data_IF_494073805675
#
_entry.id   IF_494073805675
#
_cell.length_a   1.000
_cell.length_b   1.000
_cell.length_c   1.000
_cell.angle_alpha   90.00
_cell.angle_beta   90.00
_cell.angle_gamma   90.00
#
_symmetry.space_group_name_H-M   'P 1'
#
loop_
_entity.id
_entity.type
_entity.pdbx_description
1 polymer ?
#
# COMPACT_ATOMS: atom_id res chain seq x y z
N UNK A 1 1.55 6.90 24.76
CA UNK A 1 0.61 7.48 23.62
C UNK A 1 0.15 8.47 24.00
N UNK A 2 0.41 9.15 22.85
CA UNK A 2 -0.47 10.62 23.13
C UNK A 2 -1.27 11.22 22.06
N UNK A 3 -2.38 11.64 22.08
CA UNK A 3 -3.58 11.24 21.55
C UNK A 3 -2.85 12.57 19.63
N UNK A 4 -1.32 13.15 19.58
CA UNK A 4 -0.94 14.22 18.73
C UNK A 4 -0.69 13.15 17.71
N UNK A 5 0.02 11.58 18.33
CA UNK A 5 0.31 10.61 17.35
C UNK A 5 -1.05 9.98 16.35
N UNK A 6 -0.59 9.92 15.00
CA UNK A 6 -1.60 8.94 14.99
C UNK A 6 -1.95 7.54 15.16
N UNK A 7 -2.26 7.37 15.71
CA UNK A 7 -2.60 5.55 15.97
C UNK A 7 -2.60 5.44 17.43
N UNK A 8 -2.32 6.63 18.17
CA UNK A 8 -2.06 6.87 19.73
C UNK A 8 -3.45 6.51 20.06
N UNK A 9 -4.74 6.89 19.64
CA UNK A 9 -5.65 6.49 19.85
C UNK A 9 -5.99 5.71 20.35
N UNK A 10 -5.46 4.31 18.95
CA UNK A 10 -6.46 3.01 18.86
C UNK A 10 -5.65 1.98 19.53
N UNK A 11 -4.53 2.71 19.80
CA UNK A 11 -3.21 1.92 20.88
C UNK A 11 -4.21 2.12 22.17
N UNK A 12 -4.54 3.28 22.71
CA UNK A 12 -5.14 3.22 23.64
C UNK A 12 -6.28 2.61 24.17
N UNK A 13 -7.08 2.45 23.10
CA UNK A 13 -8.39 1.34 23.19
C UNK A 13 -7.90 0.21 22.80
N UNK A 14 -6.87 -0.05 22.34
CA UNK A 14 -6.79 -1.62 22.26
C UNK A 14 -5.96 -2.01 23.59
N UNK A 15 -4.79 -1.37 24.00
CA UNK A 15 -3.95 -1.82 25.10
C UNK A 15 -4.25 -0.71 26.55
N UNK A 16 -4.67 -1.69 27.47
CA UNK A 16 -5.07 -1.09 28.64
C UNK A 16 -3.96 -0.45 29.30
N UNK A 17 -2.74 -1.59 29.67
CA UNK A 17 -1.59 -1.51 30.51
C UNK A 17 -0.65 -2.53 30.17
N UNK A 18 0.99 -1.76 29.99
CA UNK A 18 1.95 -2.34 29.77
C UNK A 18 3.14 -2.80 30.38
N UNK A 19 3.79 -3.61 30.75
CA UNK A 19 5.06 -3.42 31.93
C UNK A 19 5.99 -4.38 31.32
N UNK A 20 7.37 -4.24 31.96
CA UNK A 20 8.70 -4.91 31.76
C UNK A 20 8.22 -5.81 33.17
N UNK A 21 8.29 -7.01 32.93
CA UNK A 21 8.00 -8.51 33.86
C UNK A 21 9.79 -8.13 34.64
N UNK A 22 10.68 -8.82 33.26
CA UNK A 22 12.07 -8.91 33.76
C UNK A 22 12.77 -8.35 32.44
N UNK A 23 14.30 -8.53 32.39
CA UNK A 23 14.82 -8.21 31.51
C UNK A 23 14.21 -8.58 29.98
N UNK A 24 13.96 -9.08 29.62
CA UNK A 24 13.00 -10.24 28.27
C UNK A 24 11.35 -10.40 28.22
N UNK A 25 10.91 -9.78 29.17
CA UNK A 25 9.06 -10.66 29.37
C UNK A 25 8.62 -9.17 29.72
N UNK A 26 7.52 -8.28 28.63
CA UNK A 26 6.57 -7.91 28.39
C UNK A 26 5.18 -7.89 28.89
N UNK A 27 4.54 -7.74 29.51
CA UNK A 27 3.49 -7.94 29.76
C UNK A 27 2.65 -7.33 29.48
N UNK A 28 1.09 -7.43 28.56
CA UNK A 28 0.34 -6.40 27.99
C UNK A 28 -0.56 -6.68 28.61
N UNK A 29 -1.62 -5.87 29.40
CA UNK A 29 -3.11 -5.90 29.41
C UNK A 29 -4.08 -5.31 28.27
N UNK A 30 -4.70 -6.34 27.38
CA UNK A 30 -5.55 -5.79 26.52
C UNK A 30 -6.69 -5.12 27.16
N UNK A 31 -7.72 -3.75 26.98
CA UNK A 31 -8.55 -3.16 27.42
C UNK A 31 -9.92 -4.35 27.19
N UNK A 32 -10.31 -5.55 26.04
CA UNK A 32 -10.94 -6.42 25.77
C UNK A 32 -10.08 -8.00 25.84
N UNK A 33 -10.85 -9.23 25.52
CA UNK A 33 -10.16 -10.41 24.95
C UNK A 33 -9.85 -10.20 23.77
N UNK A 34 -8.51 -10.70 23.28
CA UNK A 34 -8.35 -11.03 21.54
C UNK A 34 -7.57 -12.16 21.79
N UNK A 35 -7.99 -12.83 20.82
CA UNK A 35 -7.30 -13.90 20.67
C UNK A 35 -6.47 -13.82 19.91
N UNK A 36 -6.37 -12.95 18.86
CA UNK A 36 -5.61 -12.71 17.83
C UNK A 36 -4.39 -11.20 17.81
N UNK A 37 -3.85 -11.08 19.16
CA UNK A 37 -3.47 -9.55 19.87
C UNK A 37 -2.28 -8.99 18.53
N UNK A 38 -1.57 -10.69 18.35
CA UNK A 38 -0.08 -10.45 17.35
C UNK A 38 -0.57 -9.91 16.28
N UNK A 39 -1.51 -9.95 15.22
CA UNK A 39 -2.35 -9.77 14.47
C UNK A 39 -2.28 -7.95 14.22
N UNK A 40 -2.64 -7.29 15.55
CA UNK A 40 -3.44 -6.16 15.55
C UNK A 40 -2.10 -5.32 15.59
N UNK A 41 -1.26 -5.93 16.00
CA UNK A 41 -0.09 -5.12 16.96
C UNK A 41 1.38 -5.41 15.72
N UNK A 42 1.51 -6.89 14.66
CA UNK A 42 2.09 -6.80 13.57
C UNK A 42 1.64 -6.54 12.23
N UNK A 43 0.33 -6.06 11.99
CA UNK A 43 0.19 -5.27 10.83
C UNK A 43 0.86 -4.31 10.37
N UNK A 44 1.52 -4.02 9.34
CA UNK A 44 2.55 -2.63 8.32
C UNK A 44 1.60 -2.52 7.18
N UNK A 45 1.23 -1.15 7.47
CA UNK A 45 0.63 -0.58 7.20
C UNK A 45 0.51 0.97 6.95
N UNK A 46 1.33 1.24 6.01
CA UNK A 46 2.12 2.37 5.90
C UNK A 46 2.47 3.17 7.34
N UNK A 47 3.08 2.34 8.15
CA UNK A 47 3.74 3.39 9.38
C UNK A 47 2.61 2.94 10.69
N UNK A 48 1.81 2.14 10.90
CA UNK A 48 0.76 1.89 11.96
C UNK A 48 1.70 0.77 12.58
N UNK A 49 2.51 0.18 12.84
CA UNK A 49 3.60 -0.51 13.19
C UNK A 49 3.38 -0.22 14.52
N UNK A 50 3.10 -1.18 15.42
CA UNK A 50 4.11 -0.87 16.61
C UNK A 50 5.24 -0.68 17.14
N UNK A 51 6.13 0.38 17.07
CA UNK A 51 7.10 0.90 17.16
C UNK A 51 7.87 0.47 18.31
N UNK A 52 8.85 0.06 18.51
CA UNK A 52 9.74 -0.28 19.68
C UNK A 52 10.67 0.68 19.48
N UNK A 53 10.81 1.81 20.48
CA UNK A 53 11.99 2.33 20.50
C UNK A 53 12.70 2.13 21.74
N UNK A 54 14.50 3.05 21.33
CA UNK A 54 15.18 2.93 23.00
C UNK A 54 14.76 4.13 23.96
N UNK A 55 14.53 3.02 25.21
CA UNK A 55 13.51 4.24 26.41
C UNK A 55 15.03 5.23 26.73
N UNK A 56 16.12 4.46 27.04
CA UNK A 56 17.07 5.63 27.17
C UNK A 56 17.49 6.77 26.27
N UNK A 57 16.35 7.09 25.10
CA UNK A 57 16.79 8.08 24.35
C UNK A 57 15.25 8.97 24.64
N UNK A 58 14.29 7.96 24.42
CA UNK A 58 12.93 8.26 24.31
C UNK A 58 12.60 9.26 26.21
N UNK A 59 12.73 8.68 27.00
CA UNK A 59 11.59 8.39 28.30
C UNK A 59 11.84 9.86 28.72
N UNK A 60 13.15 10.48 28.14
CA UNK A 60 13.45 12.65 28.72
C UNK A 60 12.94 13.27 27.33
N UNK A 61 12.63 13.10 26.77
CA UNK A 61 12.15 13.68 25.25
C UNK A 61 10.85 13.85 25.12
N UNK A 62 9.91 14.93 24.73
CA UNK A 62 8.85 14.98 24.37
C UNK A 62 8.53 14.36 23.08
N UNK A 63 7.80 13.38 23.10
CA UNK A 63 7.54 12.19 21.55
C UNK A 63 6.88 13.20 20.35
N UNK A 64 6.08 14.71 21.02
CA UNK A 64 5.16 15.13 20.03
C UNK A 64 5.98 16.22 19.18
N UNK A 65 8.08 16.23 19.99
CA UNK A 65 8.30 17.79 19.22
C UNK A 65 9.98 17.02 19.06
N UNK A 66 10.07 15.80 19.45
CA UNK A 66 11.34 15.31 19.15
C UNK A 66 11.77 15.24 18.23
N UNK A 67 13.00 15.53 17.42
CA UNK A 67 13.21 15.46 16.09
C UNK A 67 14.45 14.08 16.31
N UNK A 68 14.20 12.78 16.14
CA UNK A 68 15.22 11.63 16.12
C UNK A 68 16.11 11.59 15.55
N UNK A 69 17.22 12.50 15.14
CA UNK A 69 17.99 12.55 13.98
C UNK A 69 19.20 11.68 13.43
N UNK A 70 19.51 10.90 14.45
CA UNK A 70 20.63 9.84 14.46
C UNK A 70 19.72 8.94 15.05
N UNK A 71 19.28 7.85 14.44
CA UNK A 71 18.38 6.57 14.68
C UNK A 71 18.89 5.16 14.94
N UNK A 72 18.69 4.58 16.13
CA UNK A 72 19.21 3.40 16.62
C UNK A 72 18.28 2.84 15.46
N UNK A 73 18.86 1.67 14.86
CA UNK A 73 18.50 0.90 14.13
C UNK A 73 18.50 -0.96 15.06
N UNK A 74 17.27 -2.24 14.48
CA UNK A 74 17.43 -3.11 15.11
C UNK A 74 17.68 -3.85 13.61
N UNK A 75 17.52 -3.35 12.71
CA UNK A 75 17.79 -3.95 11.21
C UNK A 75 19.60 -3.79 10.69
N UNK A 76 19.42 -4.79 9.80
CA UNK A 76 20.80 -4.79 9.39
C UNK A 76 21.58 -3.52 9.23
N UNK A 77 20.95 -2.68 8.61
CA UNK A 77 21.90 -1.21 8.50
C UNK A 77 21.42 -0.11 9.86
N UNK A 78 22.26 0.68 9.65
CA UNK A 78 22.11 2.05 10.27
C UNK A 78 22.60 3.38 9.65
N UNK A 79 21.84 4.35 9.98
CA UNK A 79 21.93 5.87 8.87
C UNK A 79 23.35 6.09 9.62
N UNK A 80 24.36 6.16 8.39
CA UNK A 80 25.36 6.49 8.35
C UNK A 80 25.85 7.96 8.13
N UNK A 81 25.03 8.50 6.90
CA UNK A 81 24.81 9.46 6.55
C UNK A 81 23.99 10.45 6.14
N UNK A 82 23.26 11.76 6.33
CA UNK A 82 23.01 12.14 5.36
C UNK A 82 23.05 13.98 4.70
N UNK A 83 21.88 14.02 3.89
CA UNK A 83 21.91 15.38 3.70
C UNK A 83 21.06 16.27 4.38
N UNK A 84 21.59 17.26 5.20
CA UNK A 84 21.32 18.29 6.41
C UNK A 84 19.70 18.65 5.78
N UNK A 85 19.54 18.56 4.19
CA UNK A 85 17.88 19.46 3.65
C UNK A 85 17.18 18.10 3.32
N UNK A 86 17.73 16.85 4.04
CA UNK A 86 16.78 15.84 3.89
C UNK A 86 16.73 15.05 2.35
N UNK A 87 17.53 15.36 1.39
CA UNK A 87 17.89 15.35 -0.19
C UNK A 87 17.94 13.53 0.08
N UNK A 88 18.59 13.27 0.82
CA UNK A 88 19.03 11.55 0.84
C UNK A 88 19.38 11.30 2.28
N UNK A 89 19.47 9.96 2.51
CA UNK A 89 19.66 9.18 3.28
C UNK A 89 21.00 7.83 2.55
N UNK A 90 21.66 7.96 3.42
CA UNK A 90 22.88 6.67 3.22
C UNK A 90 22.44 6.08 4.59
N UNK A 91 22.30 4.56 4.28
CA UNK A 91 22.31 3.96 5.49
C UNK A 91 23.81 2.64 5.07
N UNK A 92 24.36 1.88 5.63
CA UNK A 92 25.55 1.40 6.11
C UNK A 92 25.85 -0.16 6.67
N UNK A 93 25.71 -1.48 6.10
CA UNK A 93 25.32 -2.39 6.63
C UNK A 93 26.57 -2.40 8.13
N UNK A 94 26.00 -2.81 9.26
CA UNK A 94 25.98 -2.78 10.47
C UNK A 94 27.14 -4.43 10.81
N UNK A 95 28.41 -4.17 11.33
CA UNK A 95 29.15 -5.24 11.67
C UNK A 95 28.66 -6.39 12.19
N UNK A 96 27.96 -6.06 13.11
CA UNK A 96 26.80 -6.82 13.82
C UNK A 96 25.48 -7.10 13.04
N UNK A 97 25.58 -7.32 11.84
CA UNK A 97 24.32 -7.85 10.95
C UNK A 97 23.78 -8.95 11.36
N UNK A 98 24.43 -9.81 11.88
CA UNK A 98 23.93 -11.35 12.04
C UNK A 98 23.41 -11.53 13.56
N UNK A 99 22.98 -9.67 14.32
CA UNK A 99 22.43 -9.83 15.34
C UNK A 99 20.78 -9.53 15.16
N UNK A 100 20.11 -8.81 14.06
CA UNK A 100 19.14 -8.47 13.49
C UNK A 100 18.42 -9.78 13.14
N UNK A 101 17.18 -9.10 13.02
CA UNK A 101 16.50 -10.12 12.91
C UNK A 101 15.94 -10.59 11.60
N UNK A 102 16.82 -9.66 10.50
CA UNK A 102 16.92 -10.16 8.62
C UNK A 102 18.06 -10.86 8.74
N UNK A 103 18.87 -10.78 9.47
CA UNK A 103 20.55 -11.76 9.37
C UNK A 103 20.08 -12.68 9.86
N UNK A 104 19.45 -13.59 10.83
CA UNK A 104 19.27 -14.40 11.38
C UNK A 104 18.02 -15.32 10.34
N UNK A 105 17.10 -14.18 9.74
CA UNK A 105 16.06 -15.28 9.02
C UNK A 105 16.72 -15.64 7.96
N UNK A 106 17.27 -14.50 7.26
CA UNK A 106 17.54 -14.25 5.34
C UNK A 106 19.07 -14.23 5.32
N UNK A 107 19.44 -14.34 6.82
CA UNK A 107 21.59 -14.20 6.51
C UNK A 107 21.65 -13.18 5.63
N UNK A 108 23.40 -12.63 5.74
CA UNK A 108 24.08 -11.68 5.24
C UNK A 108 22.95 -10.66 4.35
N UNK A 109 22.80 -9.66 4.36
CA UNK A 109 22.34 -8.70 3.27
C UNK A 109 23.39 -8.55 2.41
N UNK A 110 23.37 -8.50 0.66
CA UNK A 110 24.67 -8.05 0.05
C UNK A 110 24.91 -6.64 -0.72
N UNK A 111 23.93 -5.56 0.18
CA UNK A 111 24.56 -4.39 -0.82
C UNK A 111 25.27 -3.69 0.93
N UNK A 112 26.53 -3.41 0.46
CA UNK A 112 27.44 -2.70 1.58
C UNK A 112 26.74 -1.44 2.29
N UNK A 113 26.30 -0.64 1.16
CA UNK A 113 25.58 0.56 1.15
C UNK A 113 24.17 0.30 0.58
N UNK A 114 23.41 1.46 1.45
CA UNK A 114 21.62 1.44 0.32
C UNK A 114 21.49 3.42 0.61
N UNK A 115 21.75 3.94 -0.60
CA UNK A 115 21.33 5.53 -0.55
C UNK A 115 19.67 5.25 -0.59
N UNK A 116 19.20 6.06 -0.23
CA UNK A 116 17.66 6.78 -0.54
C UNK A 116 17.81 8.38 -1.00
N UNK A 117 17.72 8.46 -2.03
CA UNK A 117 17.99 9.75 -2.93
C UNK A 117 16.35 10.63 -3.44
N UNK A 118 16.18 11.47 -3.15
CA UNK A 118 15.26 11.97 -3.78
C UNK A 118 15.06 13.12 -4.84
N UNK A 119 14.77 12.52 -5.93
CA UNK A 119 14.65 13.23 -7.26
C UNK A 119 14.21 14.41 -7.85
N UNK A 120 12.50 14.48 -6.73
CA UNK A 120 11.78 15.21 -7.81
C UNK A 120 10.71 14.96 -7.66
N UNK A 121 10.41 14.96 -9.39
CA UNK A 121 9.40 14.18 -10.12
C UNK A 121 9.72 13.36 -10.88
N UNK A 122 8.82 12.33 -11.29
CA UNK A 122 8.88 11.42 -11.97
C UNK A 122 9.43 10.95 -13.18
N UNK A 123 9.71 11.92 -13.73
CA UNK A 123 10.53 12.12 -15.07
C UNK A 123 11.87 12.09 -14.93
N UNK A 124 12.50 12.65 -13.72
CA UNK A 124 13.50 12.91 -13.30
C UNK A 124 14.48 11.29 -12.42
N UNK A 125 13.62 11.18 -12.10
CA UNK A 125 13.67 9.45 -11.05
C UNK A 125 13.69 8.72 -12.53
N UNK A 126 12.77 8.49 -13.59
CA UNK A 126 12.76 7.51 -14.79
C UNK A 126 13.94 7.66 -15.79
N UNK A 127 14.62 9.67 -15.89
CA UNK A 127 15.81 9.08 -16.30
C UNK A 127 16.78 8.90 -15.81
N UNK A 128 17.15 8.71 -13.96
CA UNK A 128 17.89 8.08 -13.61
C UNK A 128 17.91 6.57 -13.80
N UNK A 129 16.96 6.00 -13.99
CA UNK A 129 16.56 4.50 -14.23
C UNK A 129 17.09 4.72 -15.42
N UNK A 130 16.87 5.12 -16.63
CA UNK A 130 17.16 4.62 -17.91
C UNK A 130 18.61 4.92 -18.10
N UNK A 131 19.78 5.75 -17.42
CA UNK A 131 21.23 5.60 -16.84
C UNK A 131 21.63 4.44 -15.79
N UNK A 132 21.27 4.07 -15.20
CA UNK A 132 21.48 3.54 -14.47
C UNK A 132 22.15 3.91 -12.88
N UNK A 133 21.91 5.06 -12.89
CA UNK A 133 21.96 6.07 -11.94
C UNK A 133 21.63 5.58 -10.28
N UNK A 134 19.78 4.80 -10.43
CA UNK A 134 19.60 3.96 -9.06
C UNK A 134 18.80 2.62 -9.70
N UNK A 135 18.46 1.62 -8.82
CA UNK A 135 18.82 0.36 -8.77
C UNK A 135 17.42 0.05 -8.88
N UNK A 136 16.82 0.86 -7.50
CA UNK A 136 15.00 0.64 -7.48
C UNK A 136 14.22 2.07 -7.70
N UNK A 137 12.75 1.92 -8.27
CA UNK A 137 12.19 3.12 -8.69
C UNK A 137 10.86 2.58 -7.95
N UNK A 138 10.40 3.66 -7.56
CA UNK A 138 8.82 3.03 -6.80
C UNK A 138 7.81 3.99 -7.68
N UNK A 139 6.27 3.96 -7.87
CA UNK A 139 5.48 4.56 -8.28
C UNK A 139 5.61 4.86 -9.20
N UNK A 140 5.58 4.77 -10.71
CA UNK A 140 5.79 5.27 -11.59
C UNK A 140 4.38 5.37 -12.59
N UNK A 141 4.22 5.78 -13.31
CA UNK A 141 3.01 6.01 -13.99
C UNK A 141 3.28 4.93 -15.45
N UNK A 142 2.09 4.01 -16.00
CA UNK A 142 2.47 3.36 -17.27
C UNK A 142 3.26 3.87 -18.46
N UNK A 143 2.87 4.97 -18.89
CA UNK A 143 3.59 6.24 -19.74
C UNK A 143 5.25 5.77 -19.40
N UNK A 144 5.46 6.17 -18.27
CA UNK A 144 6.58 5.86 -17.43
C UNK A 144 7.56 4.38 -18.01
N UNK A 145 6.85 3.79 -17.45
CA UNK A 145 6.99 2.29 -17.26
C UNK A 145 7.61 2.12 -18.64
N UNK A 146 6.60 2.31 -19.65
CA UNK A 146 7.29 2.00 -21.53
C UNK A 146 8.08 2.82 -21.61
N UNK A 147 8.36 3.99 -21.41
CA UNK A 147 9.94 4.67 -21.40
C UNK A 147 11.12 4.10 -20.66
N UNK A 148 11.13 3.67 -19.75
CA UNK A 148 11.95 2.81 -19.08
C UNK A 148 12.22 1.58 -19.80
N UNK A 149 11.21 0.85 -20.31
CA UNK A 149 11.64 -0.37 -20.96
C UNK A 149 12.08 0.06 -22.10
N UNK A 150 11.56 0.95 -22.89
CA UNK A 150 12.50 0.65 -24.06
C UNK A 150 13.59 1.55 -24.23
N UNK A 151 14.31 2.24 -23.09
CA UNK A 151 15.26 2.80 -22.89
C UNK A 151 16.43 2.29 -22.35
N UNK A 152 15.68 1.40 -21.10
CA UNK A 152 16.86 0.10 -20.28
C UNK A 152 16.14 -0.79 -20.20
N UNK A 153 16.46 -1.91 -21.34
CA UNK A 153 16.14 -3.38 -21.39
C UNK A 153 16.45 -4.21 -20.14
N UNK A 154 16.74 -3.26 -19.18
CA UNK A 154 17.22 -4.69 -17.92
C UNK A 154 16.33 -4.33 -17.01
N UNK A 155 15.70 -3.15 -17.26
CA UNK A 155 14.17 -3.13 -16.10
C UNK A 155 13.40 -4.01 -16.34
N UNK A 156 13.24 -4.05 -14.84
CA UNK A 156 12.04 -5.14 -14.78
C UNK A 156 11.01 -4.65 -13.53
N UNK A 157 10.05 -5.54 -13.41
CA UNK A 157 8.72 -4.67 -12.68
C UNK A 157 8.60 -6.44 -12.26
N UNK A 158 7.82 -6.27 -11.30
CA UNK A 158 6.84 -7.64 -10.67
C UNK A 158 6.04 -8.15 -11.85
N UNK A 159 5.35 -7.59 -12.21
CA UNK A 159 4.08 -7.38 -13.52
C UNK A 159 4.73 -7.63 -15.05
N UNK A 160 5.52 -7.74 -15.64
CA UNK A 160 6.13 -7.34 -16.74
C UNK A 160 4.90 -8.03 -18.07
N UNK A 161 3.63 -7.96 -18.02
CA UNK A 161 2.53 -7.64 -18.46
C UNK A 161 1.61 -6.88 -18.00
N UNK A 162 -0.10 -7.25 -19.11
CA UNK A 162 -0.77 -6.35 -18.70
C UNK A 162 -1.86 -7.59 -17.98
N UNK A 163 -2.16 -6.67 -16.70
CA UNK A 163 -2.37 -5.57 -16.45
C UNK A 163 -0.92 -5.21 -15.31
N UNK A 164 -0.40 -4.18 -15.23
CA UNK A 164 1.04 -3.88 -14.73
C UNK A 164 0.77 -3.39 -13.37
N UNK A 165 -0.25 -3.66 -12.68
CA UNK A 165 -0.57 -3.55 -11.12
C UNK A 165 -0.22 -4.53 -10.31
N UNK A 166 0.15 -4.47 -9.18
CA UNK A 166 0.53 -5.19 -8.04
C UNK A 166 -1.02 -6.54 -7.73
N UNK A 167 -1.01 -7.44 -8.13
CA UNK A 167 -2.41 -8.43 -7.58
C UNK A 167 -3.14 -8.63 -6.50
N UNK A 168 -2.28 -8.53 -5.38
CA UNK A 168 -2.57 -8.31 -4.39
C UNK A 168 -2.42 -7.37 -3.50
N UNK A 169 -2.42 -6.03 -3.94
CA UNK A 169 -2.17 -5.23 -3.48
C UNK A 169 -3.85 -5.05 -2.04
N UNK A 170 -3.70 -4.97 -0.48
CA UNK A 170 -4.61 -4.74 0.38
C UNK A 170 -5.33 -3.29 -0.07
N UNK A 171 -4.76 -2.22 -0.69
CA UNK A 171 -4.88 -1.01 0.05
C UNK A 171 -6.13 -0.46 -1.47
N UNK A 172 -7.10 -0.20 -0.94
CA UNK A 172 -7.93 0.42 -1.75
C UNK A 172 -7.98 1.66 -2.22
N UNK A 173 -8.11 2.32 -3.09
CA UNK A 173 -8.45 3.53 -3.55
C UNK A 173 -9.43 3.79 -4.38
N UNK A 174 -10.05 4.90 -3.63
CA UNK A 174 -11.59 5.10 -3.63
C UNK A 174 -12.25 6.48 -3.02
N UNK A 175 -13.39 6.84 -3.41
CA UNK A 175 -14.00 7.75 -2.34
C UNK A 175 -14.92 6.93 -1.42
N UNK A 176 -14.56 7.52 -0.14
CA UNK A 176 -15.42 7.35 0.84
C UNK A 176 -16.33 8.32 1.08
N UNK A 177 -17.48 7.79 1.74
CA UNK A 177 -18.15 9.05 2.01
C UNK A 177 -18.62 9.02 3.75
N UNK A 178 -18.44 10.20 4.22
CA UNK A 178 -18.68 10.36 5.74
C UNK A 178 -20.33 10.12 5.98
N UNK A 179 -20.75 9.21 6.19
CA UNK A 179 -21.95 8.81 6.64
C UNK A 179 -22.33 9.49 7.98
N UNK A 180 -21.84 10.43 8.74
CA UNK A 180 -22.21 11.18 9.75
C UNK A 180 -23.12 12.62 9.40
N UNK A 181 -22.90 13.01 7.82
CA UNK A 181 -23.30 13.49 6.92
C UNK A 181 -25.10 13.09 6.51
N UNK A 182 -25.92 14.27 7.23
CA UNK A 182 -27.37 13.30 6.41
C UNK A 182 -27.32 12.98 5.13
N UNK A 183 -26.58 13.80 4.37
CA UNK A 183 -26.64 13.52 2.67
C UNK A 183 -26.25 12.12 2.62
N UNK A 184 -24.87 12.06 2.93
CA UNK A 184 -24.23 10.97 2.65
C UNK A 184 -24.54 9.76 3.76
N UNK A 185 -25.11 9.81 4.39
CA UNK A 185 -25.61 8.68 5.18
C UNK A 185 -26.80 8.07 4.61
N UNK A 186 -27.78 8.94 3.61
CA UNK A 186 -28.54 8.47 2.44
C UNK A 186 -28.08 7.49 1.58
N UNK A 187 -28.24 6.15 1.44
CA UNK A 187 -28.37 5.01 0.79
C UNK A 187 -28.27 5.47 -0.54
N UNK A 188 -29.43 6.43 -1.18
CA UNK A 188 -29.86 6.30 -2.22
C UNK A 188 -29.05 7.70 -3.24
N UNK A 189 -28.30 8.84 -2.29
CA UNK A 189 -27.62 9.59 -2.65
C UNK A 189 -26.23 9.11 -3.11
N UNK A 190 -25.85 8.08 -2.17
CA UNK A 190 -24.33 6.89 -2.37
C UNK A 190 -24.46 6.42 -4.00
N UNK A 191 -25.37 5.90 -3.83
CA UNK A 191 -25.82 4.80 -5.09
C UNK A 191 -25.87 6.34 -6.18
N UNK A 192 -26.49 7.17 -6.28
CA UNK A 192 -26.58 8.50 -7.52
C UNK A 192 -25.14 8.65 -7.98
N UNK A 193 -24.34 8.82 -6.80
CA UNK A 193 -22.94 9.22 -7.01
C UNK A 193 -22.19 8.42 -7.53
N UNK A 194 -22.00 7.21 -7.26
CA UNK A 194 -21.07 5.82 -7.50
C UNK A 194 -21.66 5.60 -8.56
N UNK A 195 -22.87 5.70 -9.70
CA UNK A 195 -23.58 5.28 -10.59
C UNK A 195 -23.24 6.57 -11.81
N UNK A 196 -23.14 7.88 -11.29
CA UNK A 196 -22.70 9.07 -11.82
C UNK A 196 -21.10 8.82 -12.76
N UNK A 197 -20.28 7.60 -11.54
CA UNK A 197 -18.91 7.87 -12.45
C UNK A 197 -18.67 6.97 -13.26
N UNK A 198 -17.86 7.78 -14.55
CA UNK A 198 -17.92 6.26 -15.56
C UNK A 198 -16.47 5.77 -14.96
N UNK A 199 -16.57 4.74 -14.68
CA UNK A 199 -15.36 4.11 -13.95
C UNK A 199 -14.25 3.64 -15.00
N UNK A 200 -14.82 3.67 -16.31
CA UNK A 200 -13.80 2.57 -17.79
C UNK A 200 -12.98 4.26 -17.76
N UNK A 201 -14.06 5.20 -17.85
CA UNK A 201 -13.14 6.18 -18.31
C UNK A 201 -12.49 6.68 -17.12
N UNK A 202 -12.68 7.03 -16.18
CA UNK A 202 -11.36 7.42 -15.34
C UNK A 202 -10.52 6.43 -14.76
N UNK A 203 -10.35 4.84 -15.39
CA UNK A 203 -9.20 4.41 -15.46
C UNK A 203 -8.61 4.14 -16.66
N UNK A 204 -9.50 4.74 -17.96
CA UNK A 204 -8.54 5.03 -19.16
C UNK A 204 -7.70 6.19 -18.94
N UNK A 205 -8.16 7.44 -18.37
CA UNK A 205 -7.68 8.77 -18.38
C UNK A 205 -6.50 9.08 -17.09
N UNK A 206 -7.04 7.72 -16.41
CA UNK A 206 -5.52 7.74 -15.27
C UNK A 206 -4.67 7.10 -15.15
N UNK A 207 -5.20 5.74 -15.91
CA UNK A 207 -3.69 4.85 -16.09
C UNK A 207 -3.97 3.92 -17.39
N UNK A 208 -4.28 4.36 -18.17
CA UNK A 208 -4.49 3.68 -19.89
C UNK A 208 -5.24 2.31 -19.49
N UNK A 209 -6.09 2.06 -18.52
CA UNK A 209 -6.85 0.83 -18.39
C UNK A 209 -6.10 0.03 -17.75
N UNK A 210 -4.96 0.37 -17.37
CA UNK A 210 -3.74 -1.04 -17.42
C UNK A 210 -4.14 -1.05 -16.11
N UNK A 211 -4.98 -0.81 -14.93
CA UNK A 211 -5.47 -1.34 -13.84
C UNK A 211 -7.02 -2.15 -13.49
N UNK A 212 -6.91 -2.84 -12.15
CA UNK A 212 -7.95 -3.31 -11.95
C UNK A 212 -8.53 -2.54 -11.45
N UNK A 213 -9.94 -2.78 -11.53
CA UNK A 213 -11.19 -1.69 -10.87
C UNK A 213 -12.11 -3.04 -10.34
N UNK A 214 -12.80 -3.25 -8.82
CA UNK A 214 -13.73 -3.70 -8.53
C UNK A 214 -15.27 -2.76 -7.89
N UNK A 215 -16.03 -2.98 -8.42
CA UNK A 215 -17.59 -2.34 -7.69
C UNK A 215 -17.83 -2.99 -6.60
N UNK A 216 -16.49 -3.23 -5.86
CA UNK A 216 -16.96 -3.89 -4.32
C UNK A 216 -15.70 -3.07 -3.67
N UNK A 217 -16.31 -2.41 -2.42
CA UNK A 217 -15.20 -1.76 -1.39
C UNK A 217 -14.42 -2.81 -0.65
N UNK A 218 -14.16 -3.89 -1.27
CA UNK A 218 -13.05 -4.53 -0.56
C UNK A 218 -12.24 -5.13 -1.87
N UNK A 219 -10.63 -5.05 -1.48
CA UNK A 219 -9.45 -5.51 -1.94
C UNK A 219 -9.78 -6.75 -2.69
N UNK A 220 -9.43 -6.37 -4.33
CA UNK A 220 -9.64 -8.06 -4.82
C UNK A 220 -7.80 -8.97 -5.04
N UNK A 221 -7.53 -8.97 -3.71
CA UNK A 221 -6.44 -10.11 -2.83
C UNK A 221 -6.95 -11.26 -3.51
N UNK A 222 -6.08 -12.25 -3.71
CA UNK A 222 -6.29 -13.78 -3.90
C UNK A 222 -7.61 -14.19 -2.81
N UNK A 223 -6.95 -13.63 -1.58
CA UNK A 223 -7.54 -14.37 -0.72
C UNK A 223 -9.29 -13.79 -0.62
N UNK A 224 -9.12 -12.61 -0.50
CA UNK A 224 -10.45 -12.05 -0.17
C UNK A 224 -11.47 -12.25 -1.68
N UNK A 225 -10.92 -12.65 -2.56
CA UNK A 225 -11.57 -12.84 -3.89
C UNK A 225 -12.89 -14.01 -3.92
N UNK A 226 -12.30 -14.97 -3.74
CA UNK A 226 -13.08 -16.16 -2.93
C UNK A 226 -14.30 -16.01 -2.01
N UNK A 227 -14.10 -15.38 -1.12
CA UNK A 227 -14.97 -14.90 0.29
C UNK A 227 -15.52 -14.33 -0.44
N UNK A 228 -15.55 -12.90 -0.84
CA UNK A 228 -15.92 -11.65 -0.52
C UNK A 228 -16.52 -11.35 -1.96
N UNK A 229 -15.06 -10.79 -3.25
CA UNK A 229 -15.92 -10.58 -4.68
C UNK A 229 -16.77 -11.19 -5.24
N UNK A 230 -16.52 -12.89 -5.65
CA UNK A 230 -16.98 -13.48 -6.13
C UNK A 230 -18.60 -13.80 -5.80
N UNK A 231 -19.27 -13.91 -3.67
CA UNK A 231 -20.62 -14.10 -3.93
C UNK A 231 -21.00 -12.50 -3.82
N UNK A 232 -20.13 -11.68 -3.81
CA UNK A 232 -20.95 -9.98 -3.66
C UNK A 232 -21.41 -10.27 -5.14
N UNK A 233 -20.36 -10.53 -6.32
CA UNK A 233 -21.10 -10.29 -7.80
C UNK A 233 -21.77 -11.13 -8.28
N UNK A 234 -22.23 -12.25 -7.68
CA UNK A 234 -23.13 -13.19 -7.93
C UNK A 234 -24.60 -12.48 -7.13
N UNK A 235 -24.57 -11.91 -6.30
CA UNK A 235 -25.57 -10.91 -5.34
C UNK A 235 -25.99 -9.88 -6.62
N UNK A 236 -24.68 -8.99 -6.80
CA UNK A 236 -24.99 -7.83 -8.11
C UNK A 236 -25.41 -8.30 -9.16
N UNK A 237 -25.54 -9.42 -9.74
CA UNK A 237 -26.03 -9.71 -11.03
C UNK A 237 -27.73 -9.86 -10.48
N UNK A 238 -28.04 -10.03 -9.48
CA UNK A 238 -29.60 -10.33 -9.53
C UNK A 238 -30.02 -8.65 -8.82
N UNK A 239 -29.84 -8.13 -7.84
CA UNK A 239 -29.92 -6.77 -7.49
C UNK A 239 -30.32 -5.75 -8.70
N UNK A 240 -31.78 -5.57 -8.52
CA UNK A 240 -32.08 -4.29 -9.28
C UNK A 240 -32.72 -3.49 -8.18
N UNK A 241 -32.89 -2.10 -8.66
CA UNK A 241 -33.74 -1.56 -7.73
C UNK A 241 -35.39 -1.33 -7.96
N UNK A 242 -36.12 -0.79 -6.86
CA UNK A 242 -37.66 -1.28 -7.23
C UNK A 242 -38.61 -0.17 -8.62
N UNK A 243 -37.45 0.39 -9.31
CA UNK A 243 -37.86 0.91 -10.32
C UNK A 243 -37.62 -0.43 -11.82
N UNK A 244 -36.91 -1.39 -10.85
CA UNK A 244 -36.07 -2.56 -11.92
C UNK A 244 -35.09 -2.43 -12.90
N UNK A 245 -34.50 -0.78 -12.21
CA UNK A 245 -32.95 -0.86 -12.79
C UNK A 245 -31.70 -2.10 -12.04
N UNK A 246 -31.47 -2.20 -12.92
CA UNK A 246 -29.99 -3.38 -12.33
C UNK A 246 -28.69 -2.62 -12.56
N UNK A 247 -28.58 -1.98 -11.46
CA UNK A 247 -26.91 -1.30 -11.51
C UNK A 247 -25.50 -1.79 -12.15
N UNK A 248 -25.47 -2.95 -11.55
CA UNK A 248 -24.54 -4.37 -12.17
C UNK A 248 -24.57 -4.25 -13.79
N UNK A 249 -23.11 -3.71 -14.41
CA UNK A 249 -22.87 -3.99 -15.53
C UNK A 249 -22.04 -5.30 -16.03
N UNK A 250 -22.61 -6.31 -16.29
CA UNK A 250 -22.15 -8.04 -16.32
C UNK A 250 -20.84 -7.92 -17.53
N UNK A 251 -21.27 -6.74 -18.38
CA UNK A 251 -20.37 -7.11 -19.61
C UNK A 251 -19.06 -5.56 -19.22
N UNK A 252 -18.85 -5.13 -18.30
CA UNK A 252 -17.81 -4.25 -18.05
C UNK A 252 -16.94 -4.23 -18.13
N UNK A 253 -16.20 -5.13 -17.99
CA UNK A 253 -14.90 -5.95 -18.09
C UNK A 253 -14.52 -6.14 -19.67
N UNK A 254 -15.42 -6.69 -20.61
CA UNK A 254 -15.63 -7.17 -22.05
C UNK A 254 -15.71 -5.33 -22.82
N UNK A 255 -16.00 -4.82 -22.19
CA UNK A 255 -16.14 -2.93 -23.03
C UNK A 255 -14.56 -2.60 -22.66
N UNK A 256 -13.96 -3.20 -20.97
CA UNK A 256 -13.10 -2.28 -21.28
C UNK A 256 -11.98 -3.38 -22.27
N UNK A 257 -12.37 -4.51 -22.60
CA UNK A 257 -10.53 -4.96 -23.21
C UNK A 257 -11.17 -4.62 -24.55
N UNK A 258 -12.32 -3.78 -25.10
CA UNK A 258 -12.95 -3.45 -25.88
C UNK A 258 -12.23 -2.15 -26.54
N UNK A 259 -12.25 -1.28 -25.45
CA UNK A 259 -11.91 -0.19 -25.33
C UNK A 259 -9.90 -0.19 -25.30
N UNK A 260 -9.66 -0.52 -25.04
CA UNK A 260 -8.23 -0.96 -25.01
C UNK A 260 -7.96 -1.39 -26.18
N UNK A 261 -8.52 -2.13 -26.84
CA UNK A 261 -7.98 -2.41 -28.32
C UNK A 261 -8.09 -1.52 -29.40
N UNK A 262 -9.05 -0.55 -28.93
CA UNK A 262 -9.19 1.11 -29.45
C UNK A 262 -8.08 1.76 -29.54
N UNK A 263 -7.46 1.88 -28.42
CA UNK A 263 -6.11 2.47 -27.97
C UNK A 263 -4.88 1.65 -28.42
N UNK A 264 -4.89 0.38 -29.35
CA UNK A 264 -4.12 -0.19 -29.57
C UNK A 264 -3.36 -0.83 -28.59
N UNK A 265 -3.50 -1.34 -27.11
CA UNK A 265 -2.65 -1.49 -26.44
C UNK A 265 -3.14 -3.33 -26.45
N UNK A 266 -1.47 -4.46 -26.45
CA UNK A 266 -1.32 -5.38 -26.95
C UNK A 266 -1.38 -6.37 -25.80
N UNK A 267 -1.49 -7.44 -26.01
CA UNK A 267 -1.58 -8.91 -25.60
C UNK A 267 -2.88 -8.60 -24.08
N UNK A 268 -4.09 -8.11 -24.41
CA UNK A 268 -5.13 -8.19 -23.74
C UNK A 268 -5.52 -9.70 -23.91
N UNK A 269 -6.39 -9.99 -22.79
CA UNK A 269 -7.12 -11.30 -22.69
C UNK A 269 -8.06 -11.40 -23.56
N UNK A 270 -8.45 -12.75 -23.64
CA UNK A 270 -8.74 -13.30 -25.20
C UNK A 270 -9.76 -14.05 -24.91
N UNK A 271 -9.62 -14.94 -23.72
CA UNK A 271 -10.76 -16.15 -23.21
C UNK A 271 -12.14 -15.12 -22.15
N UNK A 272 -12.80 -15.80 -22.47
CA UNK A 272 -14.15 -15.46 -20.78
C UNK A 272 -13.40 -15.98 -19.43
N UNK A 273 -12.36 -16.84 -19.35
CA UNK A 273 -11.96 -16.88 -18.14
C UNK A 273 -10.92 -15.97 -17.89
N UNK A 274 -9.77 -15.22 -18.58
CA UNK A 274 -9.15 -14.09 -18.95
C UNK A 274 -9.95 -12.57 -18.20
N UNK A 275 -10.82 -12.31 -19.29
CA UNK A 275 -11.91 -11.54 -19.10
C UNK A 275 -12.77 -11.18 -17.78
#
# INVERSE_FOLDING_TARGET
TTEEFSWGSWYKSFVKSMKAVDKYTVEMELVEPNVKPQQKLGVIVFGNNFKVVPKHIWEKEDPATFKYTDPLSLGPYTLSKRDAQGNWFLYEKREDWDKSDVGVIDGEPKPQYVLFKYFGSEEKRVMAAVNNEIDILQDISPESWDILKEKNPNAKCWTEEFPYAIPDDPCERGISFNCSNEYYNNREVRWALTLSMDIKQVSMATFGGKLKFSPLAVPPTTALSDVYQKPMVDWLKTYAFEDGYKPFNENAAREMVELLKTEGVENLPTTEEEI
#
